data_IF_375350807751
#
_entry.id   IF_375350807751
#
_cell.length_a   1.000
_cell.length_b   1.000
_cell.length_c   1.000
_cell.angle_alpha   90.00
_cell.angle_beta   90.00
_cell.angle_gamma   90.00
#
_symmetry.space_group_name_H-M   'P 1'
#
loop_
_entity.id
_entity.type
_entity.pdbx_description
1 polymer ?
#
# COMPACT_ATOMS: atom_id res chain seq x y z
N UNK A 1 -10.37 -7.33 -20.23
CA UNK A 1 -9.49 -5.98 -19.43
C UNK A 1 -9.40 -6.44 -17.86
N UNK A 2 -7.98 -6.55 -17.63
CA UNK A 2 -7.75 -6.95 -16.08
C UNK A 2 -8.48 -6.27 -14.97
N UNK A 3 -8.66 -7.11 -13.70
CA UNK A 3 -9.36 -6.39 -12.45
C UNK A 3 -8.45 -6.42 -11.49
N UNK A 4 -7.20 -7.07 -11.68
CA UNK A 4 -5.89 -7.14 -11.02
C UNK A 4 -5.50 -5.22 -10.99
N UNK A 5 -5.02 -4.85 -9.53
CA UNK A 5 -4.36 -3.80 -9.53
C UNK A 5 -3.16 -4.27 -8.51
N UNK A 6 -1.86 -3.80 -9.14
CA UNK A 6 -0.96 -4.10 -8.09
C UNK A 6 -0.49 -2.49 -7.64
N UNK A 7 -0.09 -2.34 -6.34
CA UNK A 7 0.28 -0.96 -5.74
C UNK A 7 1.49 -1.39 -5.24
N UNK A 8 2.57 -0.46 -5.61
CA UNK A 8 3.75 -0.48 -5.32
C UNK A 8 3.82 0.78 -4.22
N UNK A 9 4.51 0.93 -2.78
CA UNK A 9 4.07 1.80 -1.83
C UNK A 9 5.83 1.78 -1.42
N UNK A 10 5.83 3.32 -1.70
CA UNK A 10 7.33 3.92 -0.66
C UNK A 10 7.07 4.32 -0.12
N UNK A 11 6.55 4.85 0.90
CA UNK A 11 6.00 5.20 2.50
C UNK A 11 4.95 4.38 3.06
N UNK A 12 5.41 3.97 4.66
CA UNK A 12 4.57 2.96 5.34
C UNK A 12 3.36 3.95 5.86
N UNK A 13 2.45 3.38 5.55
CA UNK A 13 0.99 3.56 6.14
C UNK A 13 1.10 4.05 7.38
N UNK A 14 1.82 3.00 8.49
CA UNK A 14 1.95 2.90 9.55
C UNK A 14 3.42 2.57 10.51
N UNK A 15 3.71 3.60 10.91
CA UNK A 15 4.97 3.68 11.88
C UNK A 15 4.72 4.16 13.53
N UNK A 16 5.51 2.53 14.05
CA UNK A 16 5.58 2.56 15.62
C UNK A 16 6.04 3.92 16.25
N UNK A 17 5.73 4.10 17.24
CA UNK A 17 6.40 5.10 18.15
C UNK A 17 6.01 6.46 17.67
N UNK A 18 5.77 7.40 18.95
CA UNK A 18 5.69 8.63 18.87
C UNK A 18 6.44 9.79 18.49
N UNK A 19 6.51 10.25 17.26
CA UNK A 19 7.44 11.67 17.06
C UNK A 19 7.63 12.33 17.78
N UNK A 20 9.01 12.51 17.95
CA UNK A 20 9.57 13.89 19.59
C UNK A 20 10.28 14.67 19.22
N UNK A 21 10.58 14.96 17.90
CA UNK A 21 11.02 16.08 17.52
C UNK A 21 10.33 16.84 16.36
N UNK A 22 10.43 18.36 15.72
CA UNK A 22 9.76 18.91 15.02
C UNK A 22 10.19 18.37 13.32
N UNK A 23 11.10 17.58 13.25
CA UNK A 23 11.75 16.88 11.91
C UNK A 23 10.49 15.65 11.58
N UNK A 24 10.60 14.89 12.98
CA UNK A 24 9.85 13.83 12.61
C UNK A 24 8.49 13.99 12.50
N UNK A 25 7.96 14.90 13.26
CA UNK A 25 6.36 15.76 13.88
C UNK A 25 6.34 15.68 12.20
N UNK A 26 7.18 16.62 11.18
CA UNK A 26 7.23 17.24 10.18
C UNK A 26 6.86 15.64 8.97
N UNK A 27 7.24 14.99 8.83
CA UNK A 27 7.77 13.31 8.31
C UNK A 27 6.22 12.74 8.65
N UNK A 28 6.02 12.73 9.95
CA UNK A 28 4.76 11.73 10.21
C UNK A 28 3.51 12.94 9.77
N UNK A 29 3.51 14.08 9.48
CA UNK A 29 2.57 14.93 8.83
C UNK A 29 2.21 14.49 7.23
N UNK A 30 3.65 14.42 7.11
CA UNK A 30 3.70 14.50 5.40
C UNK A 30 3.50 12.77 4.93
N UNK A 31 3.81 11.64 5.87
CA UNK A 31 3.53 10.72 5.32
C UNK A 31 2.21 10.19 5.99
N UNK A 32 1.47 10.85 7.33
CA UNK A 32 -0.24 10.52 6.88
C UNK A 32 -1.27 11.79 5.35
N UNK A 33 -0.57 12.83 5.04
CA UNK A 33 -1.16 13.00 4.06
C UNK A 33 -1.08 12.84 2.97
N UNK A 34 0.25 12.11 2.51
CA UNK A 34 0.30 11.36 1.13
C UNK A 34 -0.86 9.91 1.24
N UNK A 35 -0.98 9.30 2.71
CA UNK A 35 -1.24 7.98 2.38
C UNK A 35 -3.21 8.54 2.41
N UNK A 36 -3.62 9.35 2.80
CA UNK A 36 -4.86 9.50 2.90
C UNK A 36 -5.89 9.69 1.73
N UNK A 37 -5.14 10.11 0.94
CA UNK A 37 -5.87 9.85 -0.85
C UNK A 37 -5.96 7.82 -0.69
N UNK A 38 -4.82 7.48 -0.84
CA UNK A 38 -4.88 5.95 -0.89
C UNK A 38 -6.00 5.27 0.09
N UNK A 39 -6.19 5.85 0.84
CA UNK A 39 -6.90 5.20 2.31
C UNK A 39 -8.14 5.28 1.52
N UNK A 40 -8.59 6.76 1.01
CA UNK A 40 -9.51 7.20 0.73
C UNK A 40 -10.15 5.80 -0.86
N UNK A 41 -9.25 5.57 -1.69
CA UNK A 41 -9.44 5.36 -2.69
C UNK A 41 -9.94 3.42 -2.32
N UNK A 42 -9.41 3.18 -1.06
CA UNK A 42 -9.20 2.12 -0.77
C UNK A 42 -10.59 1.44 -0.04
N UNK A 43 -11.01 2.57 0.42
CA UNK A 43 -12.33 2.58 1.06
C UNK A 43 -13.71 2.37 0.20
N UNK A 44 -13.39 3.33 -1.17
CA UNK A 44 -14.20 3.05 -2.53
C UNK A 44 -14.20 1.89 -3.21
N UNK A 45 -13.03 0.91 -3.56
CA UNK A 45 -13.38 -0.26 -3.57
C UNK A 45 -13.32 -1.26 -3.03
N UNK A 46 -13.23 -1.33 -1.67
CA UNK A 46 -13.94 -2.01 -0.66
C UNK A 46 -15.57 -2.20 -1.00
N UNK A 47 -16.13 -0.74 -0.92
CA UNK A 47 -17.29 -0.34 -0.72
C UNK A 47 -18.34 -1.21 -1.53
N UNK A 48 -17.36 -1.15 -3.13
CA UNK A 48 -17.76 -1.21 -4.00
C UNK A 48 -17.80 -3.14 -3.99
N UNK A 49 -16.80 -3.45 -3.94
CA UNK A 49 -16.97 -5.00 -3.64
C UNK A 49 -17.69 -6.06 -2.92
N UNK A 50 -18.33 -4.80 -1.74
CA UNK A 50 -19.35 -4.75 -0.57
C UNK A 50 -20.87 -5.67 -1.74
N UNK A 51 -20.75 -4.33 -1.80
CA UNK A 51 -22.01 -3.94 -3.15
C UNK A 51 -21.98 -5.06 -3.98
N UNK A 52 -20.79 -5.26 -4.70
CA UNK A 52 -20.95 -6.54 -5.67
C UNK A 52 -20.95 -7.99 -5.13
N UNK A 53 -20.93 -8.22 -4.06
CA UNK A 53 -21.22 -9.60 -3.16
C UNK A 53 -22.53 -9.60 -2.61
N UNK A 54 -22.89 -8.29 -2.11
CA UNK A 54 -24.34 -8.45 -1.58
C UNK A 54 -25.18 -8.60 -3.22
N UNK A 55 -24.87 -8.57 -3.99
CA UNK A 55 -25.82 -8.67 -5.43
C UNK A 55 -26.25 -7.04 -5.82
N UNK A 56 -26.08 -6.34 -5.06
CA UNK A 56 -27.01 -4.71 -5.10
C UNK A 56 -26.08 -3.95 -6.45
N UNK A 57 -24.71 -3.94 -6.86
CA UNK A 57 -24.38 -4.09 -8.17
C UNK A 57 -23.96 -5.37 -9.07
N UNK A 58 -24.33 -5.16 -10.38
CA UNK A 58 -24.11 -6.31 -11.07
C UNK A 58 -22.34 -6.16 -11.91
N UNK A 59 -21.98 -7.50 -11.32
CA UNK A 59 -20.78 -8.38 -12.26
C UNK A 59 -20.47 -7.78 -12.87
N UNK A 60 -19.01 -7.06 -13.94
CA UNK A 60 -18.93 -6.85 -15.33
C UNK A 60 -19.19 -5.48 -15.33
N UNK A 61 -20.13 -4.80 -14.86
CA UNK A 61 -20.59 -3.34 -15.53
C UNK A 61 -19.57 -2.77 -13.79
N UNK A 62 -19.91 -2.85 -12.82
CA UNK A 62 -18.61 -2.80 -11.87
C UNK A 62 -17.39 -3.73 -11.67
N UNK A 63 -16.11 -3.69 -12.06
CA UNK A 63 -15.32 -4.47 -11.29
C UNK A 63 -15.15 -4.66 -10.34
N UNK A 64 -14.67 -6.27 -10.09
CA UNK A 64 -14.20 -6.89 -8.64
C UNK A 64 -12.71 -6.74 -8.53
N UNK A 65 -12.57 -5.82 -8.12
CA UNK A 65 -10.48 -5.57 -8.15
C UNK A 65 -10.17 -6.02 -7.40
N UNK A 66 -8.62 -6.67 -7.61
CA UNK A 66 -7.76 -7.76 -7.00
C UNK A 66 -6.93 -6.85 -6.93
N UNK A 67 -6.65 -6.46 -5.18
CA UNK A 67 -6.13 -5.49 -4.56
C UNK A 67 -4.35 -6.05 -4.39
N UNK A 68 -3.93 -6.32 -4.98
CA UNK A 68 -1.74 -6.50 -4.38
C UNK A 68 -1.29 -5.29 -3.56
N UNK A 69 -0.33 -5.63 -3.19
CA UNK A 69 0.59 -4.76 -2.45
C UNK A 69 2.11 -5.61 -2.70
N UNK A 70 3.14 -4.45 -3.02
CA UNK A 70 4.44 -4.42 -2.79
C UNK A 70 4.46 -3.34 -2.03
N UNK A 71 5.19 -3.33 -0.56
CA UNK A 71 5.57 -2.62 0.28
C UNK A 71 6.96 -3.36 0.47
N UNK A 72 8.03 -2.45 0.79
CA UNK A 72 9.34 -2.83 1.76
C UNK A 72 9.45 -2.08 2.87
N UNK A 73 8.16 -2.37 3.75
CA UNK A 73 8.07 -1.70 4.98
C UNK A 73 9.20 -1.94 5.99
N UNK A 74 9.54 -2.99 5.93
CA UNK A 74 11.14 -4.00 6.83
C UNK A 74 12.03 -3.36 6.63
N UNK A 75 12.45 -3.54 5.56
CA UNK A 75 13.57 -3.38 4.44
C UNK A 75 13.68 -1.75 4.71
N UNK A 76 13.12 -0.43 4.61
CA UNK A 76 13.01 0.36 4.88
C UNK A 76 12.99 1.25 6.18
N UNK A 77 12.27 0.40 7.09
CA UNK A 77 11.72 0.95 8.38
C UNK A 77 13.35 1.60 9.10
N UNK A 78 14.35 1.09 8.52
CA UNK A 78 15.49 1.68 9.45
C UNK A 78 16.18 3.09 7.90
N UNK A 79 15.63 2.79 7.19
CA UNK A 79 15.98 4.39 6.58
C UNK A 79 15.18 5.73 7.69
N UNK A 80 16.50 6.23 7.74
CA UNK A 80 15.66 7.71 9.06
C UNK A 80 15.19 8.63 7.69
N UNK A 81 14.75 9.99 8.29
CA UNK A 81 13.99 10.75 7.44
C UNK A 81 14.85 11.64 6.20
N UNK A 82 16.20 11.73 6.84
CA UNK A 82 17.71 12.03 6.20
C UNK A 82 17.34 11.19 4.90
N UNK A 83 17.66 10.04 4.90
CA UNK A 83 17.42 9.66 3.91
C UNK A 83 17.23 9.94 2.39
N UNK A 84 15.97 10.68 2.26
CA UNK A 84 15.18 11.53 1.57
C UNK A 84 16.02 12.61 0.81
N UNK A 85 16.99 13.02 1.13
CA UNK A 85 17.68 14.29 0.72
C UNK A 85 18.89 13.65 -0.14
N UNK A 86 19.41 12.44 0.19
CA UNK A 86 20.82 11.74 -0.55
C UNK A 86 20.39 11.31 -1.73
N UNK A 87 21.33 11.85 -2.72
CA UNK A 87 21.33 11.39 -3.85
C UNK A 87 22.67 10.65 -4.28
N UNK A 88 23.63 10.31 -3.38
CA UNK A 88 24.63 9.55 -3.88
C UNK A 88 24.24 8.39 -4.72
N UNK A 89 25.04 8.23 -5.70
CA UNK A 89 24.97 6.89 -7.05
C UNK A 89 24.96 5.68 -5.81
N UNK A 90 25.58 5.03 -5.29
CA UNK A 90 25.90 4.16 -4.19
C UNK A 90 24.19 4.07 -3.07
N UNK A 91 23.97 4.84 -2.67
CA UNK A 91 22.26 4.85 -2.09
C UNK A 91 21.55 4.67 -2.96
N UNK A 92 21.17 5.42 -4.34
CA UNK A 92 20.38 5.30 -5.16
C UNK A 92 20.56 3.57 -5.42
N UNK A 93 21.37 2.98 -5.86
CA UNK A 93 21.36 1.82 -6.12
C UNK A 93 21.17 0.86 -4.88
N UNK A 94 21.04 0.77 -3.98
CA UNK A 94 20.78 0.68 -2.70
C UNK A 94 19.56 0.10 -2.57
N UNK A 95 18.82 1.48 -2.61
CA UNK A 95 17.35 1.16 -2.74
C UNK A 95 16.65 0.31 -3.93
N UNK A 96 17.43 0.67 -5.54
CA UNK A 96 16.71 -0.27 -6.49
C UNK A 96 17.14 -1.77 -5.86
N UNK A 97 18.08 -1.83 -5.48
CA UNK A 97 18.52 -3.70 -5.20
C UNK A 97 17.42 -4.08 -4.09
N UNK A 98 17.18 -3.19 -2.97
CA UNK A 98 16.36 -3.35 -1.75
C UNK A 98 14.82 -3.44 -2.51
N UNK A 99 14.24 -2.52 -3.45
CA UNK A 99 13.46 -2.47 -4.91
C UNK A 99 13.04 -3.69 -5.33
N UNK A 100 14.26 -4.56 -5.62
CA UNK A 100 14.01 -5.48 -6.28
C UNK A 100 14.14 -7.43 -5.41
N UNK A 101 14.76 -6.84 -4.29
CA UNK A 101 14.91 -7.70 -3.58
C UNK A 101 12.91 -7.99 -2.79
N UNK A 102 12.23 -6.88 -2.59
CA UNK A 102 11.03 -6.75 -1.99
C UNK A 102 9.96 -7.41 -3.25
N UNK A 103 10.45 -7.14 -4.41
CA UNK A 103 9.76 -7.68 -5.66
C UNK A 103 9.53 -9.19 -5.97
N UNK A 104 11.07 -9.47 -5.89
CA UNK A 104 11.40 -10.87 -5.77
C UNK A 104 10.28 -12.22 -5.10
N UNK A 105 10.74 -11.28 -3.55
CA UNK A 105 10.09 -11.99 -2.67
C UNK A 105 8.26 -12.03 -2.68
N UNK A 106 7.77 -11.18 -2.89
CA UNK A 106 6.38 -10.77 -3.09
C UNK A 106 5.99 -12.01 -4.72
N UNK A 107 6.73 -11.98 -5.89
CA UNK A 107 6.32 -12.92 -6.81
C UNK A 107 6.77 -14.35 -6.35
N UNK A 108 7.39 -15.00 -5.36
CA UNK A 108 7.70 -15.98 -5.24
C UNK A 108 6.31 -16.48 -4.22
N UNK A 109 6.05 -15.30 -3.01
CA UNK A 109 4.90 -15.90 -2.48
C UNK A 109 3.34 -15.96 -2.88
N UNK A 110 3.62 -14.45 -3.88
CA UNK A 110 2.06 -14.23 -4.52
C UNK A 110 1.64 -14.29 -5.90
N UNK A 111 2.82 -14.92 -6.89
CA UNK A 111 2.40 -15.13 -8.40
C UNK A 111 1.33 -15.64 -9.04
N UNK A 112 0.82 -16.84 -8.19
CA UNK A 112 -0.02 -17.77 -8.63
C UNK A 112 -1.56 -17.16 -8.25
N UNK A 113 -1.58 -15.96 -7.53
CA UNK A 113 -2.67 -15.09 -6.95
C UNK A 113 -3.47 -14.44 -7.71
N UNK A 114 -2.19 -13.69 -8.68
CA UNK A 114 -2.46 -13.02 -9.93
C UNK A 114 -3.52 -13.49 -11.50
N UNK A 115 -4.69 -12.18 -10.99
CA UNK A 115 -5.80 -13.04 -11.95
C UNK A 115 -6.84 -13.71 -11.26
N UNK A 116 -6.32 -14.43 -10.18
CA UNK A 116 -7.54 -15.55 -9.30
C UNK A 116 -8.02 -14.95 -8.06
N UNK A 117 -7.37 -13.97 -7.30
CA UNK A 117 -7.99 -13.93 -5.71
C UNK A 117 -6.51 -12.51 -5.49
N UNK A 118 -7.48 -11.62 -4.66
CA UNK A 118 -6.52 -10.45 -3.93
C UNK A 118 -5.50 -10.96 -3.02
N UNK A 119 -4.25 -10.32 -3.11
CA UNK A 119 -3.33 -10.61 -1.78
C UNK A 119 -3.17 -9.72 -0.78
N UNK A 120 -4.15 -8.67 -1.00
CA UNK A 120 -4.09 -7.22 0.01
C UNK A 120 -5.80 -7.39 0.20
N UNK A 121 -5.81 -7.53 1.72
CA UNK A 121 -7.02 -6.82 2.42
C UNK A 121 -7.30 -5.81 2.95
N UNK A 122 -8.33 -5.38 1.83
CA UNK A 122 -8.94 -3.76 2.07
C UNK A 122 -9.44 -3.71 3.69
N UNK A 123 -9.87 -4.48 4.12
CA UNK A 123 -11.26 -4.52 5.06
C UNK A 123 -10.35 -4.58 6.44
N UNK A 124 -9.37 -4.49 6.41
CA UNK A 124 -7.99 -4.84 7.61
C UNK A 124 -6.78 -3.30 7.49
N UNK A 125 -7.11 -2.98 6.60
CA UNK A 125 -6.30 -1.70 6.24
C UNK A 125 -7.20 -0.23 6.43
N UNK A 126 -8.57 -0.68 7.39
CA UNK A 126 -9.29 0.80 7.08
C UNK A 126 -9.69 0.88 8.60
N UNK A 127 -9.61 1.56 9.16
CA UNK A 127 -9.71 1.47 10.71
C UNK A 127 -11.61 1.97 10.72
N UNK A 128 -11.84 1.07 11.90
CA UNK A 128 -13.32 1.22 12.67
C UNK A 128 -14.10 2.58 11.94
N UNK A 129 -13.82 3.76 12.04
CA UNK A 129 -14.01 4.78 11.54
C UNK A 129 -14.01 4.93 9.77
N UNK A 130 -13.82 3.81 9.32
CA UNK A 130 -13.50 4.04 7.88
C UNK A 130 -14.28 2.51 7.12
N UNK A 131 -14.93 1.90 7.58
CA UNK A 131 -15.59 0.51 7.18
C UNK A 131 -16.60 1.07 6.40
N UNK A 132 -16.97 0.71 5.21
CA UNK A 132 -18.64 1.40 4.71
C UNK A 132 -19.85 0.79 5.68
N UNK A 133 -20.33 1.77 5.70
CA UNK A 133 -22.07 1.02 6.59
C UNK A 133 -22.56 0.39 6.25
#
# INVERSE_FOLDING_TARGET
ATEDVLLVQINPVVREGTPKSANEIQNRIDEITFNAGLLREFRSIAFVKELIAAGRLPHGEYRDIRMHRIDADEAFKDLSASSKVNAEWAFIAYLRDLGRSAASDWLEENYDAVGQRPTLDLSGELDDGFKPL
#
